data_IF_185285396721
#
_entry.id   IF_185285396721
#
_cell.length_a   1.000
_cell.length_b   1.000
_cell.length_c   1.000
_cell.angle_alpha   90.00
_cell.angle_beta   90.00
_cell.angle_gamma   90.00
#
_symmetry.space_group_name_H-M   'P 1'
#
loop_
_entity.id
_entity.type
_entity.pdbx_description
1 polymer ?
#
# COMPACT_ATOMS: atom_id res chain seq x y z
N UNK A 1 -1.77 -21.52 42.04
CA UNK A 1 -1.85 -20.56 43.08
C UNK A 1 -2.11 -19.36 42.08
N UNK A 2 -3.14 -18.49 43.18
CA UNK A 2 -3.68 -16.92 42.54
C UNK A 2 -2.91 -16.32 41.69
N UNK A 3 -2.47 -16.07 40.52
CA UNK A 3 -1.61 -14.95 40.32
C UNK A 3 -1.79 -13.41 40.69
N UNK A 4 -0.64 -12.76 41.21
CA UNK A 4 -0.61 -11.85 41.77
C UNK A 4 -1.53 -10.40 41.29
N UNK A 5 -2.12 -9.85 41.88
CA UNK A 5 -2.90 -8.98 41.14
C UNK A 5 -2.50 -7.58 41.76
N UNK A 6 -1.97 -6.32 41.15
CA UNK A 6 -2.46 -4.98 41.97
C UNK A 6 -3.86 -4.36 41.35
N UNK A 7 -3.84 -3.27 42.24
CA UNK A 7 -4.90 -2.21 41.89
C UNK A 7 -5.08 -1.10 41.78
N UNK A 8 -5.30 -0.38 40.35
CA UNK A 8 -5.12 0.98 40.15
C UNK A 8 -6.43 1.61 40.16
N UNK A 9 -6.61 2.72 40.75
CA UNK A 9 -7.66 3.74 41.09
C UNK A 9 -7.69 5.26 40.44
N UNK A 10 -8.65 5.58 39.60
CA UNK A 10 -8.96 6.95 39.44
C UNK A 10 -10.31 7.62 39.87
N UNK A 11 -10.87 8.49 38.87
CA UNK A 11 -12.44 8.78 39.44
C UNK A 11 -13.29 8.20 38.86
N UNK A 12 -13.23 7.43 38.16
CA UNK A 12 -14.25 6.54 37.27
C UNK A 12 -14.09 4.75 38.17
N UNK A 13 -12.99 4.86 39.46
CA UNK A 13 -13.51 3.37 39.85
C UNK A 13 -12.17 2.58 40.53
N UNK A 14 -12.31 1.69 40.61
CA UNK A 14 -11.03 0.77 40.74
C UNK A 14 -10.88 -0.81 39.71
N UNK A 15 -9.51 -0.76 39.32
CA UNK A 15 -9.51 -1.81 38.14
C UNK A 15 -8.46 -2.81 38.83
N UNK A 16 -8.82 -4.25 38.66
CA UNK A 16 -7.63 -5.10 39.57
C UNK A 16 -6.65 -5.79 37.82
N UNK A 17 -6.00 -5.77 37.83
CA UNK A 17 -4.97 -6.16 37.23
C UNK A 17 -3.32 -7.02 37.47
N UNK A 18 -2.93 -8.14 36.43
CA UNK A 18 -1.97 -9.00 36.96
C UNK A 18 -1.21 -8.15 37.14
N UNK A 19 -0.05 -8.40 38.42
CA UNK A 19 0.80 -7.77 38.83
C UNK A 19 2.32 -7.12 38.05
N UNK A 20 2.50 -8.37 37.25
CA UNK A 20 3.66 -8.09 35.88
C UNK A 20 3.04 -7.85 34.95
N UNK A 21 1.60 -6.96 34.80
CA UNK A 21 0.90 -6.30 33.32
C UNK A 21 1.46 -5.27 33.22
N UNK A 22 1.76 -5.13 31.51
CA UNK A 22 2.32 -3.23 31.96
C UNK A 22 1.54 -2.24 31.43
N UNK A 23 0.33 -2.83 31.13
CA UNK A 23 -0.49 -1.72 30.59
C UNK A 23 -1.31 -1.64 32.31
N UNK A 24 -2.18 -0.08 32.13
CA UNK A 24 -2.55 0.47 33.45
C UNK A 24 -4.49 0.23 32.72
N UNK A 25 -4.94 1.05 34.09
CA UNK A 25 -6.49 0.68 33.93
C UNK A 25 -7.43 1.92 33.21
N UNK A 26 -6.44 2.82 32.10
CA UNK A 26 -7.00 3.33 30.63
C UNK A 26 -7.30 1.98 30.09
N UNK A 27 -6.02 1.59 29.81
CA UNK A 27 -5.86 0.19 28.87
C UNK A 27 -7.27 -1.10 28.75
N UNK A 28 -6.90 -1.01 30.15
CA UNK A 28 -8.18 -2.50 30.65
C UNK A 28 -9.39 -2.22 30.83
N UNK A 29 -9.71 -1.14 30.66
CA UNK A 29 -11.30 -0.39 30.18
C UNK A 29 -11.63 -0.52 28.66
N UNK A 30 -10.23 0.64 28.10
CA UNK A 30 -10.59 0.20 26.69
C UNK A 30 -10.65 -0.69 25.96
N UNK A 31 -10.02 -2.34 26.24
CA UNK A 31 -9.84 -3.23 26.02
C UNK A 31 -11.16 -3.67 26.40
N UNK A 32 -12.18 -3.33 27.12
CA UNK A 32 -13.52 -3.71 28.18
C UNK A 32 -14.34 -3.76 27.07
N UNK A 33 -14.45 -2.73 25.91
CA UNK A 33 -15.02 -1.75 25.05
C UNK A 33 -15.01 -1.96 23.83
N UNK A 34 -13.91 -2.35 23.58
CA UNK A 34 -13.56 -1.81 21.96
C UNK A 34 -12.78 -3.14 21.66
N UNK A 35 -13.26 -4.08 20.88
CA UNK A 35 -13.15 -5.47 20.49
C UNK A 35 -14.12 -5.65 19.03
N UNK A 36 -13.51 -4.37 18.22
CA UNK A 36 -13.98 -4.44 17.00
C UNK A 36 -13.59 -5.07 15.87
N UNK A 37 -12.35 -4.68 15.75
CA UNK A 37 -11.49 -5.41 14.28
C UNK A 37 -10.91 -6.97 14.52
N UNK A 38 -10.55 -6.66 15.52
CA UNK A 38 -9.71 -8.48 15.81
C UNK A 38 -8.71 -7.98 15.67
N UNK A 39 -7.85 -7.00 15.59
CA UNK A 39 -6.29 -6.37 15.22
C UNK A 39 -6.35 -5.39 16.67
N UNK A 40 -4.88 -5.68 17.24
CA UNK A 40 -4.81 -4.56 18.04
C UNK A 40 -3.18 -3.92 17.86
N UNK A 41 -3.31 -2.81 18.34
CA UNK A 41 -2.09 -1.98 18.42
C UNK A 41 -0.43 -2.93 17.88
N UNK A 42 -0.78 -3.81 18.81
CA UNK A 42 0.55 -5.02 18.93
C UNK A 42 0.70 -5.58 17.41
N UNK A 43 0.32 -6.01 16.76
CA UNK A 43 -0.50 -6.28 15.49
C UNK A 43 0.16 -5.47 14.20
N UNK A 44 0.28 -4.24 14.75
CA UNK A 44 0.85 -3.29 13.69
C UNK A 44 2.29 -2.69 14.08
N UNK A 45 3.35 -3.34 13.63
CA UNK A 45 4.80 -2.67 14.25
C UNK A 45 5.13 -1.89 13.75
N UNK A 46 5.18 -1.29 12.41
CA UNK A 46 5.03 0.25 12.07
C UNK A 46 4.28 0.92 12.69
N UNK A 47 3.23 0.99 13.31
CA UNK A 47 2.63 1.58 14.02
C UNK A 47 3.06 1.94 15.54
N UNK A 48 3.41 0.68 15.89
CA UNK A 48 4.02 0.78 16.92
C UNK A 48 5.32 1.45 17.41
N UNK A 49 6.59 1.20 15.92
CA UNK A 49 7.57 2.22 15.48
C UNK A 49 7.27 3.55 15.75
N UNK A 50 6.59 3.85 14.98
CA UNK A 50 5.95 5.29 15.22
C UNK A 50 5.57 6.06 16.36
N UNK A 51 4.48 5.23 16.82
CA UNK A 51 4.34 5.78 18.57
C UNK A 51 5.96 5.58 19.30
N UNK A 52 6.22 5.05 19.22
CA UNK A 52 8.00 4.83 19.98
C UNK A 52 8.84 5.65 19.62
N UNK A 53 8.61 6.19 18.38
CA UNK A 53 10.14 7.76 18.33
C UNK A 53 8.89 8.69 18.36
N UNK A 54 8.16 8.71 18.23
CA UNK A 54 7.34 10.04 18.65
C UNK A 54 7.65 10.20 20.24
N UNK A 55 7.48 9.33 21.14
CA UNK A 55 7.41 9.23 22.40
C UNK A 55 8.58 9.25 22.92
N UNK A 56 9.94 8.43 22.28
CA UNK A 56 11.24 9.04 22.72
C UNK A 56 11.92 10.55 22.02
N UNK A 57 11.41 10.61 21.06
CA UNK A 57 11.90 12.36 20.63
C UNK A 57 11.36 13.34 22.01
N UNK A 58 9.93 12.59 22.07
CA UNK A 58 9.12 13.93 23.27
C UNK A 58 10.05 13.74 24.83
N UNK A 59 10.31 12.91 24.97
CA UNK A 59 11.12 12.04 26.71
C UNK A 59 12.45 13.24 26.32
N UNK A 60 13.11 13.22 25.32
CA UNK A 60 14.44 13.77 25.16
C UNK A 60 13.99 15.50 25.03
N UNK A 61 12.88 15.44 24.16
CA UNK A 61 12.80 17.49 24.23
C UNK A 61 12.47 17.70 25.55
N UNK A 62 11.58 16.96 26.31
CA UNK A 62 11.37 17.48 27.57
C UNK A 62 12.36 17.56 28.74
N UNK A 63 13.54 16.13 28.78
CA UNK A 63 14.69 16.30 29.02
C UNK A 63 15.70 17.81 28.89
N UNK A 64 15.87 17.86 27.36
CA UNK A 64 16.41 19.73 27.02
C UNK A 64 15.67 20.87 27.95
N UNK A 65 14.46 20.64 27.79
CA UNK A 65 13.66 21.72 28.11
C UNK A 65 13.42 21.69 29.66
N UNK A 66 14.23 21.17 30.29
CA UNK A 66 13.84 20.95 31.71
C UNK A 66 12.63 20.39 32.41
N UNK A 67 11.68 20.05 31.77
CA UNK A 67 10.29 19.58 32.38
C UNK A 67 10.64 17.98 32.47
N UNK A 68 11.36 17.36 32.10
CA UNK A 68 11.41 15.78 32.50
C UNK A 68 13.17 15.77 32.95
N UNK A 69 13.37 15.37 33.97
CA UNK A 69 14.78 15.00 34.98
C UNK A 69 15.84 13.83 34.28
N UNK A 70 16.72 13.67 33.69
CA UNK A 70 17.44 12.54 32.99
C UNK A 70 17.12 11.67 33.42
N UNK A 71 17.21 10.73 34.57
CA UNK A 71 16.57 9.33 35.15
C UNK A 71 15.32 9.10 34.74
N UNK A 72 14.37 10.11 34.43
CA UNK A 72 13.07 9.32 34.23
C UNK A 72 13.34 9.56 32.28
N UNK A 73 13.91 10.68 32.06
CA UNK A 73 13.85 10.70 30.53
C UNK A 73 14.85 9.07 29.80
N UNK A 74 15.98 9.21 30.30
CA UNK A 74 16.34 7.52 29.43
C UNK A 74 15.96 6.69 30.06
N UNK A 75 14.79 6.65 30.88
CA UNK A 75 14.27 5.10 31.16
C UNK A 75 13.37 5.18 30.03
N UNK A 76 12.61 6.50 29.75
CA UNK A 76 11.64 6.54 29.00
C UNK A 76 12.06 5.98 27.28
N UNK A 77 13.32 6.71 27.44
CA UNK A 77 13.94 5.95 26.05
C UNK A 77 14.06 5.02 25.46
N UNK A 78 14.54 4.35 26.94
CA UNK A 78 14.62 2.74 26.36
C UNK A 78 13.93 2.49 26.52
N UNK A 79 12.93 2.62 27.05
CA UNK A 79 11.32 1.90 26.92
C UNK A 79 10.93 1.93 25.46
N UNK A 80 11.11 2.95 24.70
CA UNK A 80 11.06 2.90 23.96
C UNK A 80 11.42 2.16 22.80
N UNK A 81 13.07 1.89 22.82
CA UNK A 81 13.81 0.82 22.51
C UNK A 81 13.48 -0.20 22.30
N UNK A 82 13.15 -0.53 23.91
CA UNK A 82 12.07 -2.08 23.78
C UNK A 82 10.61 -2.56 22.99
N UNK A 83 10.11 -1.23 22.93
CA UNK A 83 8.88 -1.11 22.20
C UNK A 83 9.00 -1.29 20.76
N UNK A 84 10.20 -0.37 20.11
CA UNK A 84 10.28 -0.63 18.73
C UNK A 84 10.69 -1.91 18.51
N UNK A 85 11.78 -2.33 19.34
CA UNK A 85 11.95 -4.06 18.94
C UNK A 85 11.16 -4.86 18.94
N UNK A 86 10.11 -4.74 19.54
CA UNK A 86 8.61 -5.77 19.55
C UNK A 86 8.67 -6.61 20.88
N UNK A 87 9.53 -5.88 22.00
CA UNK A 87 9.55 -6.78 23.34
C UNK A 87 8.41 -6.44 23.74
N UNK A 88 7.31 -4.88 23.99
CA UNK A 88 6.65 -5.08 24.57
C UNK A 88 5.16 -4.89 23.86
N UNK A 89 5.26 -5.62 22.06
CA UNK A 89 3.97 -5.60 21.94
C UNK A 89 3.13 -6.33 22.00
N UNK A 90 3.31 -7.94 22.69
CA UNK A 90 1.76 -8.60 24.16
C UNK A 90 1.13 -7.35 24.90
N UNK A 91 2.07 -5.92 25.15
CA UNK A 91 1.13 -5.68 25.85
C UNK A 91 0.03 -4.18 25.35
N UNK A 92 0.50 -3.99 24.06
CA UNK A 92 -0.47 -3.15 23.44
C UNK A 92 -1.88 -3.79 22.70
N UNK A 93 -2.64 -3.68 23.27
CA UNK A 93 -3.87 -4.62 23.55
C UNK A 93 -4.62 -3.85 22.84
N UNK A 94 -5.05 -2.88 22.77
CA UNK A 94 -6.12 -1.61 22.66
C UNK A 94 -5.96 -1.66 21.04
N UNK A 95 -7.95 -2.73 20.75
CA UNK A 95 -8.05 -2.96 19.30
C UNK A 95 -8.21 -1.21 18.10
N UNK A 96 -7.56 -1.39 17.00
CA UNK A 96 -7.72 -0.08 15.94
C UNK A 96 -8.57 0.52 16.01
N UNK A 97 -9.52 -0.15 15.94
CA UNK A 97 -10.81 1.10 15.92
C UNK A 97 -11.36 0.65 17.30
N UNK A 98 -11.19 2.39 17.69
CA UNK A 98 -11.75 2.38 19.02
C UNK A 98 -12.40 3.83 18.84
N UNK A 99 -13.02 4.21 19.68
CA UNK A 99 -14.07 5.42 19.84
C UNK A 99 -13.86 6.39 20.43
N UNK A 100 -12.30 6.68 21.05
CA UNK A 100 -11.98 7.38 21.88
C UNK A 100 -10.75 8.44 21.09
N UNK A 101 -10.77 8.42 19.37
CA UNK A 101 -10.03 9.34 18.91
C UNK A 101 -8.49 9.29 18.84
N UNK A 102 -8.20 8.11 19.20
CA UNK A 102 -6.91 7.87 19.32
C UNK A 102 -6.69 7.94 20.60
N UNK A 103 -7.35 8.66 22.10
CA UNK A 103 -7.10 8.41 22.95
C UNK A 103 -6.77 7.09 23.94
N UNK A 104 -7.00 5.76 23.33
CA UNK A 104 -7.16 4.88 23.74
C UNK A 104 -5.37 3.77 22.91
N UNK A 105 -5.22 4.27 22.19
CA UNK A 105 -4.31 3.87 21.96
C UNK A 105 -2.98 4.20 22.44
N UNK A 106 -2.67 5.71 22.26
CA UNK A 106 -1.78 6.86 22.86
C UNK A 106 -1.79 6.41 24.31
N UNK A 107 -2.80 6.46 25.14
CA UNK A 107 -2.91 5.86 26.49
C UNK A 107 -2.07 4.15 27.13
N UNK A 108 -2.66 3.13 25.83
CA UNK A 108 -1.97 2.33 26.36
C UNK A 108 -0.49 2.03 26.18
N UNK A 109 0.44 3.35 24.64
CA UNK A 109 1.44 3.37 24.56
C UNK A 109 1.82 3.79 26.04
N UNK A 110 1.32 4.80 26.86
CA UNK A 110 1.44 5.69 27.38
C UNK A 110 1.98 4.50 29.53
N UNK A 111 0.70 3.72 29.17
CA UNK A 111 0.93 3.47 30.24
C UNK A 111 2.09 1.87 30.13
N UNK A 112 2.37 1.54 29.11
CA UNK A 112 3.36 0.15 28.80
C UNK A 112 4.64 0.62 29.12
N UNK A 113 4.84 1.89 28.33
CA UNK A 113 6.29 2.67 28.52
C UNK A 113 6.59 3.33 29.87
N UNK A 114 5.38 3.59 30.40
CA UNK A 114 5.86 4.10 31.95
C UNK A 114 6.27 2.85 32.66
N UNK A 115 5.75 2.21 32.94
CA UNK A 115 5.60 0.33 33.64
C UNK A 115 6.95 -0.22 33.11
N UNK A 116 7.03 -0.34 32.06
CA UNK A 116 8.46 -0.45 31.17
C UNK A 116 9.80 0.42 31.82
N UNK A 117 9.65 1.85 31.73
CA UNK A 117 10.46 2.86 32.11
C UNK A 117 10.57 2.44 33.84
N UNK A 118 9.52 2.06 35.04
CA UNK A 118 9.53 1.95 36.07
C UNK A 118 10.51 0.69 36.79
N UNK A 119 9.76 -0.59 35.80
CA UNK A 119 11.19 -1.73 36.10
C UNK A 119 12.41 -1.59 35.71
N UNK A 120 12.78 -0.45 34.45
CA UNK A 120 14.30 0.01 34.81
C UNK A 120 14.89 0.69 35.92
N UNK A 121 13.87 1.37 36.56
CA UNK A 121 14.35 2.45 37.72
C UNK A 121 14.54 1.30 38.99
N UNK A 122 14.04 -0.23 38.90
CA UNK A 122 14.07 -1.17 40.20
C UNK A 122 12.63 -0.80 40.81
N UNK A 123 11.50 -0.34 40.22
CA UNK A 123 10.76 -0.58 40.59
C UNK A 123 9.04 -1.21 40.36
N UNK A 124 8.01 -1.86 40.83
CA UNK A 124 6.98 -2.14 40.17
C UNK A 124 6.24 -1.82 39.22
N UNK A 125 5.35 -2.10 38.05
CA UNK A 125 4.34 -1.74 37.61
C UNK A 125 3.41 -1.35 38.21
N UNK A 126 2.94 0.50 38.36
CA UNK A 126 1.55 0.89 38.88
C UNK A 126 2.68 1.95 39.61
N UNK A 127 3.84 2.09 40.07
CA UNK A 127 4.54 2.61 40.86
C UNK A 127 4.36 4.02 40.20
N UNK A 128 4.01 4.50 40.05
CA UNK A 128 3.09 6.11 39.26
C UNK A 128 4.29 7.15 39.82
N UNK A 129 4.33 7.26 40.74
CA UNK A 129 5.38 8.21 41.23
C UNK A 129 6.60 8.06 40.91
N UNK A 130 7.05 7.33 40.48
CA UNK A 130 8.71 6.95 39.94
C UNK A 130 8.23 7.78 38.51
N UNK A 131 7.43 7.06 37.38
CA UNK A 131 6.75 7.37 36.18
C UNK A 131 5.96 7.25 35.88
N UNK A 132 5.03 8.50 35.71
CA UNK A 132 3.65 8.40 35.42
C UNK A 132 3.49 8.59 33.90
N UNK A 133 2.05 7.77 33.48
CA UNK A 133 1.50 8.08 32.14
C UNK A 133 1.51 9.53 31.67
N UNK A 134 0.64 9.82 32.39
CA UNK A 134 0.49 11.17 31.88
C UNK A 134 1.59 12.52 32.33
N UNK A 135 1.89 12.20 33.30
CA UNK A 135 2.78 13.80 33.86
C UNK A 135 4.42 13.27 33.43
N UNK A 136 4.83 12.26 32.78
CA UNK A 136 5.83 11.64 32.62
C UNK A 136 6.08 11.58 30.78
N UNK A 137 5.30 10.70 30.31
CA UNK A 137 5.32 9.82 29.27
C UNK A 137 4.73 11.09 28.52
N UNK A 138 3.44 11.42 28.51
CA UNK A 138 2.33 12.35 27.50
C UNK A 138 3.22 13.71 27.92
N UNK A 139 4.29 13.82 28.69
CA UNK A 139 4.48 15.59 29.08
C UNK A 139 4.42 16.07 28.04
N UNK A 140 4.10 17.43 27.99
CA UNK A 140 3.88 18.50 26.87
C UNK A 140 3.59 17.77 24.97
N UNK A 141 2.35 16.55 25.30
CA UNK A 141 1.96 15.71 24.21
C UNK A 141 0.27 16.45 24.48
N UNK A 142 -0.85 15.93 23.27
CA UNK A 142 -2.02 15.58 23.28
C UNK A 142 -2.22 13.96 22.61
N UNK A 143 -2.74 13.21 22.51
CA UNK A 143 -3.04 12.13 21.49
C UNK A 143 -3.51 12.78 20.38
N UNK A 144 -4.09 14.20 20.50
CA UNK A 144 -4.41 14.93 18.69
C UNK A 144 -2.51 15.33 18.02
N UNK A 145 -2.08 15.56 18.58
CA UNK A 145 -0.37 15.80 17.34
C UNK A 145 0.10 14.71 17.69
N UNK A 146 0.02 13.19 18.75
CA UNK A 146 1.19 12.22 18.73
C UNK A 146 0.59 11.26 17.74
N UNK A 147 -0.86 11.10 18.08
CA UNK A 147 -1.38 10.02 17.07
C UNK A 147 -1.60 10.06 15.28
N UNK A 148 -1.39 11.39 14.93
CA UNK A 148 -1.33 11.66 13.63
C UNK A 148 0.19 11.59 13.14
N UNK A 149 0.48 11.86 13.93
CA UNK A 149 2.20 11.53 13.65
C UNK A 149 3.07 10.52 13.60
N UNK A 150 2.39 9.76 14.58
CA UNK A 150 2.93 8.40 14.24
C UNK A 150 2.35 7.52 13.47
N UNK A 151 1.02 7.46 13.11
CA UNK A 151 0.49 7.40 11.71
C UNK A 151 1.15 7.96 10.73
N UNK A 152 1.36 8.99 10.27
CA UNK A 152 2.82 9.39 8.86
C UNK A 152 3.63 8.65 9.56
N UNK A 153 4.49 8.39 10.69
CA UNK A 153 5.60 7.66 10.42
C UNK A 153 5.61 6.32 10.10
N UNK A 154 4.28 5.53 10.21
CA UNK A 154 4.40 4.00 10.18
C UNK A 154 3.94 4.26 8.51
N UNK A 155 2.73 5.09 7.91
CA UNK A 155 2.95 5.00 6.21
C UNK A 155 3.87 5.32 5.58
N UNK A 156 4.55 6.38 5.78
CA UNK A 156 5.94 6.59 5.36
C UNK A 156 7.14 5.47 4.98
N UNK A 157 6.95 4.60 6.11
CA UNK A 157 8.10 3.44 6.64
C UNK A 157 7.19 2.56 5.10
N UNK A 158 6.26 2.07 5.52
CA UNK A 158 5.35 1.19 4.57
C UNK A 158 5.58 1.06 3.05
N UNK A 159 5.21 2.75 2.84
CA UNK A 159 5.26 3.05 1.96
C UNK A 159 6.69 2.94 0.92
N UNK A 160 7.55 3.37 1.24
CA UNK A 160 8.91 2.68 1.42
C UNK A 160 9.10 1.53 0.66
N UNK A 161 8.45 0.71 1.44
CA UNK A 161 8.78 -1.01 1.06
C UNK A 161 7.75 -1.07 -0.18
N UNK A 162 6.41 -0.67 -0.69
CA UNK A 162 5.78 -0.73 -1.40
C UNK A 162 6.26 0.16 -2.68
N UNK A 163 6.88 0.84 -2.20
CA UNK A 163 7.90 1.60 -3.86
C UNK A 163 8.52 0.81 -3.98
N UNK A 164 9.94 -0.26 -3.59
CA UNK A 164 10.51 -1.12 -3.61
C UNK A 164 10.06 -2.09 -4.30
N UNK A 165 8.77 -2.59 -3.96
CA UNK A 165 8.55 -3.78 -4.98
C UNK A 165 7.56 -3.72 -6.03
N UNK A 166 7.18 -1.96 -5.79
CA UNK A 166 6.95 -1.19 -7.39
C UNK A 166 8.12 -1.72 -8.71
N UNK A 167 9.23 -0.98 -8.28
CA UNK A 167 10.40 -0.80 -8.67
C UNK A 167 10.63 -2.51 -9.54
N UNK A 168 10.67 -2.98 -8.19
CA UNK A 168 10.89 -4.66 -8.60
C UNK A 168 9.70 -5.09 -10.11
N UNK A 169 8.53 -5.18 -9.43
CA UNK A 169 7.54 -5.04 -10.84
C UNK A 169 7.95 -4.35 -11.80
N UNK A 170 8.14 -2.98 -12.29
CA UNK A 170 8.36 -2.67 -13.09
C UNK A 170 9.75 -2.99 -14.12
N UNK A 171 11.20 -3.42 -13.28
CA UNK A 171 12.09 -4.15 -13.37
C UNK A 171 11.61 -5.59 -14.53
N UNK A 172 10.74 -6.32 -13.61
CA UNK A 172 10.46 -7.88 -14.27
C UNK A 172 9.56 -7.21 -15.99
N UNK A 173 8.68 -6.89 -15.77
CA UNK A 173 8.19 -6.06 -16.66
C UNK A 173 8.62 -5.94 -17.88
N UNK A 174 10.08 -4.63 -17.60
CA UNK A 174 10.67 -4.23 -18.49
C UNK A 174 11.13 -5.30 -19.31
N UNK A 175 12.12 -6.35 -18.24
CA UNK A 175 12.93 -7.44 -18.95
C UNK A 175 11.19 -8.29 -19.67
N UNK A 176 11.09 -8.66 -19.61
CA UNK A 176 9.42 -9.31 -20.37
C UNK A 176 9.42 -8.48 -21.41
N UNK A 177 9.19 -7.28 -21.51
CA UNK A 177 8.94 -6.51 -22.72
C UNK A 177 10.35 -6.89 -23.82
N UNK A 178 11.64 -6.34 -23.48
CA UNK A 178 12.65 -6.75 -24.13
C UNK A 178 12.52 -8.08 -24.76
N UNK A 179 11.92 -9.20 -23.91
CA UNK A 179 12.02 -10.92 -24.30
C UNK A 179 10.88 -10.91 -25.51
N UNK A 180 9.78 -10.48 -25.23
CA UNK A 180 8.89 -10.47 -25.97
C UNK A 180 8.99 -9.42 -27.33
N UNK A 181 9.87 -8.70 -27.43
CA UNK A 181 9.75 -7.71 -28.47
C UNK A 181 9.56 -8.22 -30.23
N UNK A 182 9.98 -8.92 -30.19
CA UNK A 182 9.83 -9.52 -31.76
C UNK A 182 8.42 -10.17 -31.90
N UNK A 183 8.14 -10.96 -30.59
CA UNK A 183 6.40 -11.30 -30.62
C UNK A 183 5.49 -10.83 -31.00
N UNK A 184 5.06 -11.11 -32.10
CA UNK A 184 3.42 -10.27 -32.65
C UNK A 184 2.30 -10.65 -32.09
N UNK A 185 1.21 -10.03 -32.07
CA UNK A 185 0.35 -10.16 -32.08
C UNK A 185 -0.98 -9.66 -32.05
N UNK A 186 -1.90 -10.15 -31.80
CA UNK A 186 -3.57 -9.32 -32.34
C UNK A 186 -3.76 -7.99 -30.85
N UNK A 187 -3.77 -7.07 -31.28
CA UNK A 187 -3.76 -5.78 -30.42
C UNK A 187 -5.68 -5.99 -30.33
N UNK A 188 -6.39 -5.90 -29.27
CA UNK A 188 -7.66 -5.67 -28.90
C UNK A 188 -8.14 -4.52 -28.02
N UNK A 189 -9.23 -3.48 -28.82
CA UNK A 189 -9.86 -2.84 -28.13
C UNK A 189 -11.43 -3.68 -28.04
N UNK A 190 -12.20 -2.63 -26.51
CA UNK A 190 -13.49 -3.93 -26.02
C UNK A 190 -13.29 -5.29 -25.91
N UNK A 191 -12.89 -5.96 -26.12
CA UNK A 191 -11.89 -7.05 -26.76
C UNK A 191 -12.74 -7.61 -28.35
N UNK A 192 -12.79 -6.37 -29.17
CA UNK A 192 -13.30 -6.28 -30.37
C UNK A 192 -11.34 -6.74 -30.84
N UNK A 193 -11.29 -6.94 -32.29
CA UNK A 193 -9.88 -7.25 -33.39
C UNK A 193 -9.24 -5.91 -33.43
N UNK A 194 -8.02 -5.49 -32.84
CA UNK A 194 -7.33 -4.44 -33.43
C UNK A 194 -5.96 -4.25 -34.17
N UNK A 195 -5.31 -3.60 -34.33
CA UNK A 195 -4.27 -3.41 -35.13
C UNK A 195 -3.38 -4.29 -34.70
N UNK A 196 -2.01 -4.72 -35.48
CA UNK A 196 -0.91 -5.70 -34.81
C UNK A 196 -0.35 -5.05 -33.45
N UNK A 197 0.18 -5.59 -32.71
CA UNK A 197 1.16 -5.02 -32.11
C UNK A 197 2.14 -6.13 -31.61
N UNK A 198 3.10 -5.70 -30.94
CA UNK A 198 4.03 -6.84 -30.11
C UNK A 198 3.79 -7.15 -28.73
N UNK A 199 4.01 -8.58 -28.08
CA UNK A 199 3.80 -8.74 -26.72
C UNK A 199 4.76 -8.02 -25.84
N UNK A 200 5.37 -7.46 -26.51
CA UNK A 200 6.71 -6.40 -25.49
C UNK A 200 6.40 -5.39 -25.31
N UNK A 201 5.34 -4.68 -26.68
CA UNK A 201 4.92 -3.48 -26.21
C UNK A 201 3.77 -3.48 -25.56
N UNK A 202 3.17 -4.43 -25.17
CA UNK A 202 2.17 -4.82 -24.30
C UNK A 202 2.50 -4.66 -22.49
N UNK A 203 3.71 -5.41 -22.38
CA UNK A 203 4.59 -5.26 -21.02
C UNK A 203 5.33 -4.01 -20.98
N UNK A 204 5.87 -3.02 -22.27
CA UNK A 204 5.93 -2.13 -21.56
C UNK A 204 5.39 -0.90 -21.84
N UNK A 205 3.77 -1.15 -21.75
CA UNK A 205 2.76 -0.27 -21.27
C UNK A 205 2.07 -0.67 -19.87
N UNK A 206 2.67 -1.80 -19.06
CA UNK A 206 2.36 -2.33 -18.01
C UNK A 206 3.58 -1.14 -17.51
N UNK A 207 5.22 -1.94 -17.68
CA UNK A 207 6.15 -1.32 -16.93
C UNK A 207 5.92 -0.02 -16.54
N UNK A 208 5.51 0.80 -17.54
CA UNK A 208 5.48 2.44 -17.58
C UNK A 208 4.31 2.79 -16.41
N UNK A 209 3.08 1.85 -16.65
CA UNK A 209 2.06 1.71 -15.70
C UNK A 209 2.41 2.12 -14.33
N UNK A 210 3.86 0.73 -13.96
CA UNK A 210 4.03 0.16 -12.61
C UNK A 210 5.07 1.51 -12.10
N UNK A 211 6.07 1.94 -13.14
CA UNK A 211 6.95 3.11 -12.91
C UNK A 211 6.33 4.47 -12.17
N UNK A 212 5.11 4.80 -13.28
CA UNK A 212 4.11 5.84 -12.53
C UNK A 212 3.93 6.18 -10.91
N UNK A 213 3.03 4.69 -11.10
CA UNK A 213 2.88 4.41 -9.95
C UNK A 213 3.67 4.65 -8.53
N UNK A 214 4.80 3.79 -8.89
CA UNK A 214 5.82 3.83 -7.60
C UNK A 214 6.28 5.95 -7.76
N UNK A 215 6.51 6.44 -8.51
CA UNK A 215 6.72 8.14 -8.84
C UNK A 215 5.86 8.85 -7.96
N UNK A 216 4.76 8.80 -8.19
CA UNK A 216 3.41 9.20 -7.57
C UNK A 216 3.40 8.61 -5.90
N UNK A 217 3.75 7.67 -5.40
CA UNK A 217 3.91 7.34 -4.19
C UNK A 217 5.29 7.50 -3.28
N UNK A 218 5.91 7.96 -4.00
CA UNK A 218 7.41 8.45 -4.32
C UNK A 218 7.25 10.16 -3.67
N UNK A 219 6.40 11.09 -3.95
CA UNK A 219 6.11 12.16 -3.97
C UNK A 219 5.06 12.25 -2.78
N UNK A 220 4.05 11.60 -2.72
CA UNK A 220 3.13 10.98 -1.67
C UNK A 220 3.32 11.07 -0.42
N UNK A 221 4.25 10.04 -0.30
CA UNK A 221 5.29 9.49 0.83
C UNK A 221 6.32 10.94 1.42
N UNK A 222 6.77 11.83 0.61
CA UNK A 222 7.51 12.81 1.46
C UNK A 222 6.48 14.08 1.93
N UNK A 223 4.96 13.88 1.95
CA UNK A 223 3.76 14.67 2.24
C UNK A 223 3.86 14.82 3.65
N UNK A 224 3.68 13.16 3.97
CA UNK A 224 3.68 12.44 5.53
C UNK A 224 4.49 12.90 6.47
N UNK A 225 6.08 13.81 5.58
CA UNK A 225 6.66 13.91 6.69
C UNK A 225 6.50 15.28 7.37
N UNK A 226 5.50 16.17 6.86
CA UNK A 226 4.72 17.35 7.25
C UNK A 226 4.15 16.94 8.99
N UNK A 227 4.17 16.97 10.17
CA UNK A 227 3.81 16.61 11.17
C UNK A 227 3.24 17.65 12.08
N UNK A 228 1.88 17.57 12.97
CA UNK A 228 1.35 18.63 13.79
C UNK A 228 2.13 18.29 15.15
N UNK A 229 2.89 17.60 15.46
CA UNK A 229 3.72 17.36 16.54
C UNK A 229 4.05 18.69 17.21
N UNK A 230 3.89 19.08 18.71
CA UNK A 230 3.72 19.87 19.31
C UNK A 230 2.55 21.42 19.17
N UNK A 231 1.93 20.82 18.56
CA UNK A 231 0.48 21.38 18.66
C UNK A 231 -0.56 21.60 19.92
N UNK A 232 -0.43 20.42 20.80
CA UNK A 232 -0.55 19.60 21.53
C UNK A 232 -2.32 19.51 21.54
N UNK A 233 -3.47 19.89 22.29
CA UNK A 233 -4.74 19.85 22.31
C UNK A 233 -5.76 20.53 20.90
N UNK A 234 -5.00 21.37 20.19
CA UNK A 234 -5.75 22.01 19.50
C UNK A 234 -4.98 23.02 18.28
N UNK A 235 -3.63 22.85 18.42
CA UNK A 235 -2.99 23.94 17.78
C UNK A 235 -2.04 24.80 18.50
N UNK A 236 -2.44 25.13 19.62
CA UNK A 236 -1.95 26.49 20.47
C UNK A 236 -0.63 25.83 20.93
N UNK A 237 -0.21 24.86 21.60
CA UNK A 237 0.62 24.28 21.79
C UNK A 237 0.58 24.43 23.37
N UNK A 238 -0.53 24.79 24.08
CA UNK A 238 -0.64 25.16 25.60
C UNK A 238 -0.50 23.82 26.07
N UNK A 239 0.21 24.26 27.24
CA UNK A 239 1.27 23.05 28.17
C UNK A 239 2.41 22.42 27.71
N UNK A 240 2.92 22.68 26.72
CA UNK A 240 4.32 22.40 26.23
C UNK A 240 5.29 23.77 26.87
N UNK A 241 6.50 23.87 27.19
CA UNK A 241 7.39 24.40 27.44
C UNK A 241 7.66 25.52 25.89
N UNK A 242 8.35 26.88 26.10
CA UNK A 242 8.83 27.21 25.19
C UNK A 242 10.16 26.53 24.95
N UNK A 243 10.29 26.63 23.59
CA UNK A 243 11.27 26.19 22.59
C UNK A 243 10.90 24.40 22.53
N UNK A 244 10.12 23.63 23.32
CA UNK A 244 9.60 22.26 23.05
C UNK A 244 9.49 21.54 21.40
N UNK A 245 8.63 22.18 20.70
CA UNK A 245 8.61 22.39 19.80
C UNK A 245 9.70 21.85 18.66
N UNK A 246 10.42 22.82 18.72
CA UNK A 246 11.81 23.03 18.20
C UNK A 246 12.69 21.70 18.84
N UNK A 247 12.77 21.33 19.90
CA UNK A 247 13.72 20.18 20.39
C UNK A 247 13.03 18.87 20.18
N UNK A 248 11.91 18.78 20.30
CA UNK A 248 11.00 17.77 19.88
C UNK A 248 11.65 17.51 17.92
N UNK A 249 11.07 18.28 17.18
CA UNK A 249 11.10 18.00 16.56
C UNK A 249 13.10 17.21 15.82
N UNK A 250 14.00 18.26 16.36
CA UNK A 250 15.53 18.14 17.03
C UNK A 250 15.41 16.59 16.60
N UNK A 251 15.23 16.13 18.22
CA UNK A 251 14.98 14.94 18.39
C UNK A 251 14.35 13.66 17.44
N UNK A 252 13.28 13.45 16.56
CA UNK A 252 12.78 13.02 16.06
C UNK A 252 13.20 12.71 14.87
N UNK A 253 14.53 13.98 14.10
CA UNK A 253 15.20 13.93 13.11
C UNK A 253 16.23 12.63 13.56
N UNK A 254 16.65 13.06 14.62
CA UNK A 254 17.77 12.07 15.15
C UNK A 254 17.13 10.69 15.34
N UNK A 255 16.47 10.17 15.70
CA UNK A 255 15.97 9.14 16.28
C UNK A 255 15.40 7.89 14.95
N UNK A 256 14.78 8.97 14.17
CA UNK A 256 13.85 8.27 12.62
C UNK A 256 14.86 8.49 11.47
N UNK A 257 16.38 9.54 11.31
CA UNK A 257 17.02 9.45 10.21
C UNK A 257 15.95 10.38 9.05
N UNK A 258 14.75 10.77 9.27
CA UNK A 258 13.92 11.07 8.35
C UNK A 258 13.80 12.82 8.53
N UNK A 259 13.68 13.79 7.62
CA UNK A 259 13.78 15.57 7.22
C UNK A 259 12.20 15.37 7.62
N UNK A 260 11.88 15.30 8.92
CA UNK A 260 10.25 15.54 9.52
C UNK A 260 10.33 17.14 9.54
N UNK A 261 9.03 17.74 9.26
CA UNK A 261 9.61 19.33 9.03
C UNK A 261 7.67 19.40 10.31
N UNK A 262 7.27 20.78 11.19
CA UNK A 262 6.20 20.95 12.03
C UNK A 262 5.34 21.46 10.51
N UNK A 263 3.99 20.88 10.87
CA UNK A 263 3.08 21.92 9.85
C UNK A 263 2.79 23.80 10.26
N UNK A 264 2.61 23.93 8.97
CA UNK A 264 2.77 25.45 8.75
C UNK A 264 1.62 25.99 9.77
N UNK A 265 0.63 25.54 9.50
CA UNK A 265 -0.38 26.04 10.64
C UNK A 265 -1.03 24.78 11.30
N UNK A 266 -0.72 24.72 12.50
CA UNK A 266 -0.97 23.75 13.36
C UNK A 266 -2.26 23.47 13.93
N UNK A 267 -3.37 24.27 13.63
CA UNK A 267 -4.76 24.37 14.11
C UNK A 267 -5.41 23.62 12.41
N UNK A 268 -4.90 23.96 11.59
CA UNK A 268 -5.46 22.89 10.16
C UNK A 268 -4.74 21.98 10.03
N UNK A 269 -3.32 21.50 10.63
CA UNK A 269 -3.08 20.34 10.70
C UNK A 269 -3.81 19.34 11.81
N UNK A 270 -4.38 19.61 12.52
CA UNK A 270 -4.86 18.88 13.48
C UNK A 270 -6.25 18.62 13.25
N UNK A 271 -7.00 19.68 12.68
CA UNK A 271 -8.52 19.63 11.92
C UNK A 271 -9.03 18.79 10.57
N UNK A 272 -8.09 18.61 9.98
CA UNK A 272 -7.94 18.64 8.40
C UNK A 272 -7.06 17.37 8.00
N UNK A 273 -7.53 15.69 7.71
CA UNK A 273 -6.53 14.88 7.45
C UNK A 273 -6.86 14.91 5.79
N UNK A 274 -6.69 15.46 4.61
CA UNK A 274 -6.45 15.83 3.65
C UNK A 274 -5.26 15.49 2.99
N UNK A 275 -4.31 15.28 3.91
CA UNK A 275 -2.78 14.55 3.48
C UNK A 275 -3.14 13.18 3.67
N UNK A 276 -3.97 12.86 4.23
CA UNK A 276 -3.77 11.19 4.46
C UNK A 276 -5.32 10.55 3.13
N UNK A 277 -6.04 11.25 2.65
CA UNK A 277 -6.82 11.68 1.46
C UNK A 277 -6.02 11.70 0.52
N UNK A 278 -5.24 12.51 0.23
CA UNK A 278 -4.37 12.30 -1.12
C UNK A 278 -3.28 11.32 -0.80
N UNK A 279 -2.38 10.74 -0.26
CA UNK A 279 -1.74 9.51 0.30
C UNK A 279 -2.89 8.15 -0.25
N UNK A 280 -3.96 8.17 0.64
CA UNK A 280 -4.67 7.01 0.12
C UNK A 280 -5.40 6.82 -1.15
N UNK A 281 -5.14 8.15 -1.72
CA UNK A 281 -5.92 8.41 -2.82
C UNK A 281 -4.98 7.66 -4.40
N UNK A 282 -3.12 8.10 -3.89
CA UNK A 282 -2.22 7.29 -4.56
C UNK A 282 -2.02 6.00 -4.75
N UNK A 283 -2.58 5.51 -3.38
CA UNK A 283 -2.31 3.78 -3.03
C UNK A 283 -3.85 3.02 -3.87
N UNK A 284 -4.72 4.13 -3.97
CA UNK A 284 -6.01 3.51 -5.19
C UNK A 284 -5.56 3.85 -6.30
N UNK A 285 -5.14 4.97 -6.78
CA UNK A 285 -4.49 4.79 -8.25
C UNK A 285 -3.59 3.51 -8.73
N UNK A 286 -2.58 3.59 -7.92
CA UNK A 286 -1.66 1.96 -7.94
C UNK A 286 -2.41 0.93 -7.76
N UNK A 287 -3.22 1.18 -6.57
CA UNK A 287 -3.84 -0.60 -6.85
C UNK A 287 -4.95 -0.74 -8.47
N UNK A 288 -5.08 0.55 -8.95
CA UNK A 288 -5.97 0.56 -10.38
C UNK A 288 -5.41 0.15 -11.78
N UNK A 289 -3.66 0.57 -11.54
CA UNK A 289 -2.89 0.19 -12.27
C UNK A 289 -2.41 -1.24 -12.41
N UNK A 290 -2.30 -1.86 -10.26
CA UNK A 290 -2.35 -3.67 -10.59
C UNK A 290 -3.63 -4.09 -11.67
N UNK A 291 -4.61 -3.75 -10.81
CA UNK A 291 -5.86 -3.86 -11.28
C UNK A 291 -6.37 -4.71 -13.10
N UNK A 292 -5.69 -3.71 -13.56
CA UNK A 292 -5.88 -3.67 -14.88
C UNK A 292 -4.69 -4.38 -16.01
N UNK A 293 -3.61 -4.27 -15.18
CA UNK A 293 -2.21 -5.33 -15.47
C UNK A 293 -2.57 -7.05 -15.66
N UNK A 294 -3.52 -7.26 -14.19
CA UNK A 294 -3.81 -8.49 -13.79
C UNK A 294 -5.13 -8.50 -14.44
N UNK A 295 -6.19 -8.10 -15.02
CA UNK A 295 -6.94 -7.85 -15.63
C UNK A 295 -6.70 -8.67 -17.22
N UNK A 296 -5.47 -8.35 -17.90
CA UNK A 296 -4.95 -8.38 -19.02
C UNK A 296 -4.56 -9.46 -19.33
N UNK A 297 -3.88 -10.13 -17.76
CA UNK A 297 -3.08 -11.23 -17.65
C UNK A 297 -4.05 -12.25 -17.70
N UNK A 298 -4.87 -11.95 -16.95
CA UNK A 298 -6.34 -13.17 -17.08
C UNK A 298 -6.61 -12.81 -18.35
N UNK A 299 -7.16 -12.57 -18.75
CA UNK A 299 -7.32 -12.13 -20.32
C UNK A 299 -6.56 -13.40 -21.51
N UNK A 300 -5.51 -12.55 -21.29
CA UNK A 300 -4.71 -13.11 -22.32
C UNK A 300 -4.39 -14.51 -21.83
N UNK A 301 -4.81 -15.10 -20.75
CA UNK A 301 -4.23 -16.80 -20.22
C UNK A 301 -5.58 -17.37 -20.62
N UNK A 302 -6.57 -16.73 -20.57
CA UNK A 302 -7.82 -17.43 -20.53
C UNK A 302 -7.90 -19.03 -21.94
N UNK A 303 -8.26 -19.53 -21.28
CA UNK A 303 -8.65 -21.27 -22.22
C UNK A 303 -7.95 -21.96 -21.67
N UNK A 304 -7.46 -22.86 -22.66
CA UNK A 304 -6.34 -23.03 -23.51
C UNK A 304 -7.87 -22.74 -25.02
N UNK A 305 -8.49 -23.77 -24.52
CA UNK A 305 -9.22 -23.90 -26.14
C UNK A 305 -10.45 -22.68 -26.23
N UNK A 306 -11.47 -22.59 -25.07
CA UNK A 306 -12.08 -21.40 -24.99
C UNK A 306 -12.13 -20.14 -24.97
N UNK A 307 -10.91 -20.01 -24.71
CA UNK A 307 -10.20 -18.16 -24.70
C UNK A 307 -9.01 -17.79 -25.06
N UNK A 308 -8.68 -16.89 -25.53
CA UNK A 308 -7.71 -16.39 -25.58
C UNK A 308 -6.22 -17.00 -25.57
N UNK A 309 -5.51 -17.57 -24.67
CA UNK A 309 -4.50 -18.19 -24.76
C UNK A 309 -3.27 -17.85 -25.51
N UNK A 310 -3.13 -16.41 -25.18
CA UNK A 310 -1.70 -16.06 -25.88
C UNK A 310 -0.34 -16.07 -25.10
N UNK A 311 -1.00 -16.15 -23.58
CA UNK A 311 -0.06 -16.26 -22.78
C UNK A 311 -0.02 -17.74 -21.81
N UNK A 312 1.14 -18.49 -20.94
CA UNK A 312 1.47 -19.17 -20.34
C UNK A 312 1.32 -18.71 -18.88
N UNK A 313 0.94 -18.64 -18.05
CA UNK A 313 1.43 -17.96 -16.63
C UNK A 313 1.78 -19.46 -15.69
N UNK A 314 2.75 -19.23 -14.63
CA UNK A 314 2.98 -20.31 -13.86
C UNK A 314 1.89 -21.22 -13.29
N UNK A 315 2.04 -21.81 -13.02
CA UNK A 315 1.34 -23.24 -12.30
C UNK A 315 1.28 -23.01 -10.88
N UNK A 316 1.15 -22.35 -10.17
CA UNK A 316 1.13 -22.27 -8.91
C UNK A 316 0.25 -23.07 -8.01
N UNK A 317 -1.01 -23.75 -8.11
CA UNK A 317 -1.81 -25.04 -7.37
C UNK A 317 -2.17 -25.11 -8.59
N UNK A 318 -3.34 -26.28 -7.66
CA UNK A 318 -4.30 -27.01 -9.16
C UNK A 318 -5.40 -26.01 -8.69
N UNK A 319 -6.21 -25.65 -10.12
CA UNK A 319 -7.14 -24.75 -10.59
C UNK A 319 -8.57 -25.61 -9.98
N UNK A 320 -8.89 -26.66 -9.81
CA UNK A 320 -10.08 -27.55 -9.57
C UNK A 320 -9.57 -28.75 -9.15
N UNK A 321 -10.80 -28.92 -8.04
CA UNK A 321 -10.61 -30.31 -7.22
C UNK A 321 -11.53 -31.51 -8.05
N UNK A 322 -11.98 -30.81 -9.30
CA UNK A 322 -13.22 -31.76 -9.98
C UNK A 322 -12.54 -32.23 -11.55
N UNK A 323 -11.90 -31.34 -12.20
CA UNK A 323 -11.17 -31.09 -13.40
C UNK A 323 -9.69 -31.05 -13.54
N UNK A 324 -9.45 -32.26 -13.89
CA UNK A 324 -7.78 -32.63 -13.55
C UNK A 324 -7.30 -31.59 -14.85
N UNK A 325 -6.22 -30.91 -14.53
CA UNK A 325 -5.11 -30.21 -15.64
C UNK A 325 -5.69 -28.99 -15.67
N UNK A 326 -6.72 -28.34 -14.94
CA UNK A 326 -7.24 -26.75 -15.06
C UNK A 326 -6.49 -25.85 -14.29
N UNK A 327 -6.28 -25.34 -15.12
CA UNK A 327 -4.81 -24.11 -13.87
C UNK A 327 -6.02 -22.71 -14.40
N UNK A 328 -5.87 -21.91 -12.71
CA UNK A 328 -6.36 -20.89 -12.79
C UNK A 328 -5.17 -19.59 -12.68
N UNK A 329 -5.18 -18.29 -13.33
CA UNK A 329 -4.62 -17.31 -12.83
C UNK A 329 -4.60 -16.69 -11.66
N UNK A 330 -4.31 -17.24 -10.70
CA UNK A 330 -4.80 -17.25 -9.50
C UNK A 330 -3.89 -15.66 -8.97
N UNK A 331 -2.91 -15.68 -9.30
CA UNK A 331 -1.95 -14.38 -9.05
C UNK A 331 -2.76 -13.24 -9.34
N UNK A 332 -3.04 -13.16 -10.53
CA UNK A 332 -3.57 -11.92 -11.14
C UNK A 332 -5.46 -11.52 -10.20
N UNK A 333 -5.57 -12.87 -10.23
CA UNK A 333 -7.23 -12.86 -9.81
C UNK A 333 -7.05 -12.39 -8.11
N UNK A 334 -5.95 -12.55 -7.26
CA UNK A 334 -5.65 -11.93 -6.14
C UNK A 334 -5.20 -10.88 -5.95
N UNK A 335 -4.68 -10.55 -6.74
CA UNK A 335 -4.20 -8.54 -7.68
C UNK A 335 -5.69 -7.89 -7.70
N UNK A 336 -6.81 -8.39 -8.32
CA UNK A 336 -8.32 -7.81 -8.34
C UNK A 336 -8.96 -7.37 -7.48
N UNK A 337 -8.92 -8.81 -6.45
CA UNK A 337 -9.42 -8.71 -5.00
C UNK A 337 -9.06 -7.78 -4.22
N UNK A 338 -7.51 -7.68 -4.34
CA UNK A 338 -6.53 -6.43 -3.68
C UNK A 338 -6.98 -4.85 -4.16
N UNK A 339 -7.36 -4.85 -5.57
CA UNK A 339 -7.40 -3.64 -5.84
C UNK A 339 -8.60 -3.35 -5.29
N UNK A 340 -9.78 -3.71 -5.55
CA UNK A 340 -11.04 -3.61 -5.17
C UNK A 340 -10.95 -3.12 -3.38
N UNK A 341 -10.22 -4.09 -2.81
CA UNK A 341 -10.51 -4.04 -1.56
C UNK A 341 -9.61 -2.47 -1.10
N UNK A 342 -8.42 -2.45 -1.57
CA UNK A 342 -8.18 -0.60 -1.77
C UNK A 342 -8.89 0.45 -2.24
N UNK A 343 -9.74 0.54 -2.81
CA UNK A 343 -10.41 1.51 -3.69
C UNK A 343 -11.65 1.70 -2.62
N UNK A 344 -12.16 0.64 -1.89
CA UNK A 344 -13.44 0.81 -0.95
C UNK A 344 -12.27 1.39 0.63
N UNK A 345 -11.31 0.88 0.71
CA UNK A 345 -10.24 1.57 1.97
C UNK A 345 -10.33 3.11 1.63
N UNK A 346 -9.67 3.32 0.46
CA UNK A 346 -9.77 4.90 -0.11
C UNK A 346 -11.23 5.60 -0.02
N UNK A 347 -12.60 5.04 -0.12
CA UNK A 347 -13.93 5.37 0.33
C UNK A 347 -14.48 5.52 1.48
N UNK A 348 -13.05 4.74 2.29
CA UNK A 348 -13.48 5.19 3.69
C UNK A 348 -12.85 5.86 4.43
N UNK A 349 -11.36 6.20 4.20
CA UNK A 349 -10.67 7.29 3.89
C UNK A 349 -11.28 8.60 4.12
N UNK A 350 -11.73 8.97 2.66
CA UNK A 350 -12.19 9.97 2.01
C UNK A 350 -13.85 10.29 3.49
N UNK A 351 -14.62 9.87 3.60
CA UNK A 351 -15.71 9.37 4.42
C UNK A 351 -15.13 9.90 6.00
N UNK A 352 -14.02 9.41 6.55
CA UNK A 352 -13.11 9.48 7.68
C UNK A 352 -12.83 10.60 7.85
N UNK A 353 -12.09 11.11 6.46
CA UNK A 353 -12.05 12.34 7.01
C UNK A 353 -12.46 13.29 6.96
N UNK A 354 -13.68 13.41 6.15
CA UNK A 354 -14.55 14.59 6.16
C UNK A 354 -15.27 14.84 7.69
N UNK A 355 -15.75 13.49 8.28
CA UNK A 355 -15.99 13.50 9.50
C UNK A 355 -15.54 14.06 10.95
N UNK A 356 -14.71 15.00 10.47
CA UNK A 356 -14.03 15.43 11.09
C UNK A 356 -14.94 17.08 12.33
N UNK A 357 -14.60 16.62 13.66
CA UNK A 357 -15.42 17.83 14.47
C UNK A 357 -14.79 18.70 14.72
N UNK A 358 -14.87 19.94 14.66
CA UNK A 358 -14.19 21.16 15.01
C UNK A 358 -12.90 21.05 14.88
N UNK A 359 -11.75 21.51 16.23
CA UNK A 359 -10.65 21.21 15.96
C UNK A 359 -9.78 20.06 15.65
N UNK A 360 -10.41 19.00 15.36
CA UNK A 360 -9.51 17.61 15.47
C UNK A 360 -10.59 16.82 14.72
N UNK A 361 -9.65 15.31 13.62
CA UNK A 361 -10.27 14.50 13.37
C UNK A 361 -10.13 13.27 14.37
N UNK A 362 -11.38 12.87 14.94
CA UNK A 362 -11.37 11.62 15.52
C UNK A 362 -11.31 10.72 15.05
N UNK A 363 -11.19 10.67 13.71
CA UNK A 363 -11.40 8.85 13.05
C UNK A 363 -10.27 8.84 12.35
N UNK A 364 -8.93 9.20 13.04
CA UNK A 364 -7.64 8.86 13.04
C UNK A 364 -7.28 7.21 13.24
N UNK A 365 -8.03 6.62 14.18
CA UNK A 365 -7.58 5.11 14.55
C UNK A 365 -8.19 4.40 13.12
N UNK A 366 -9.19 4.73 11.97
CA UNK A 366 -10.20 4.58 11.03
C UNK A 366 -9.42 4.54 10.07
N UNK A 367 -9.08 5.61 9.79
CA UNK A 367 -7.79 6.16 8.29
C UNK A 367 -6.38 5.26 8.71
N UNK A 368 -5.84 4.86 10.02
CA UNK A 368 -4.85 4.33 10.29
C UNK A 368 -5.32 3.02 10.30
N UNK A 369 -6.04 2.02 10.73
CA UNK A 369 -6.73 0.57 10.04
C UNK A 369 -6.30 0.40 8.49
N UNK A 370 -7.17 1.92 7.51
CA UNK A 370 -7.41 1.06 6.32
C UNK A 370 -6.12 1.77 5.67
N UNK A 371 -5.00 2.54 5.66
CA UNK A 371 -4.00 3.27 5.38
C UNK A 371 -3.26 1.61 5.23
N UNK A 372 -2.60 1.17 6.50
CA UNK A 372 -1.83 0.19 6.95
C UNK A 372 -2.60 -1.03 6.24
N UNK A 373 -3.37 -1.24 6.30
CA UNK A 373 -4.21 -2.59 5.34
C UNK A 373 -3.92 -2.47 4.33
N UNK A 374 -4.39 -1.07 3.42
CA UNK A 374 -4.11 -0.97 2.38
C UNK A 374 -2.29 -1.53 1.61
N UNK A 375 -1.51 -0.37 2.38
CA UNK A 375 0.11 -0.58 2.18
C UNK A 375 0.06 -2.28 2.09
N UNK A 376 0.17 -2.64 3.33
CA UNK A 376 0.37 -4.04 3.30
C UNK A 376 -0.17 -5.21 2.21
N UNK A 377 -1.73 -5.00 2.11
CA UNK A 377 -1.99 -5.95 0.44
C UNK A 377 -0.85 -5.46 -0.63
N UNK A 378 -1.19 -4.19 -0.84
CA UNK A 378 -0.40 -3.79 -2.09
C UNK A 378 1.07 -4.30 -1.95
N UNK A 379 1.44 -4.10 -1.62
CA UNK A 379 2.97 -4.72 -1.23
C UNK A 379 3.03 -5.98 -0.73
N UNK A 380 2.35 -6.51 -0.87
CA UNK A 380 2.66 -8.15 -0.84
C UNK A 380 2.05 -8.84 -2.06
N UNK A 381 0.86 -8.57 -2.36
CA UNK A 381 0.29 -8.91 -3.84
C UNK A 381 1.12 -8.00 -4.94
N UNK A 382 1.46 -6.77 -4.90
CA UNK A 382 2.75 -6.28 -6.17
C UNK A 382 3.95 -7.54 -5.93
N UNK A 383 4.99 -8.17 -5.09
CA UNK A 383 5.42 -8.73 -4.79
C UNK A 383 5.19 -10.19 -5.04
N UNK A 384 4.15 -10.79 -4.89
CA UNK A 384 3.66 -12.35 -5.42
C UNK A 384 3.75 -11.61 -7.08
N UNK A 385 2.95 -10.68 -7.45
CA UNK A 385 2.90 -10.25 -9.14
C UNK A 385 4.14 -10.79 -9.54
N UNK A 386 5.29 -10.01 -9.27
CA UNK A 386 6.83 -9.54 -9.70
C UNK A 386 7.16 -10.99 -9.99
N UNK A 387 7.50 -11.64 -8.63
CA UNK A 387 8.50 -12.57 -8.46
C UNK A 387 8.02 -14.20 -8.72
N UNK A 388 6.48 -13.88 -8.58
CA UNK A 388 5.63 -15.82 -8.98
C UNK A 388 5.08 -15.93 -9.94
N UNK A 389 4.43 -14.78 -10.81
CA UNK A 389 3.52 -14.44 -12.19
C UNK A 389 4.68 -14.23 -13.27
N UNK A 390 4.93 -12.67 -13.07
CA UNK A 390 5.41 -11.92 -14.19
C UNK A 390 6.77 -12.78 -14.73
N UNK A 391 7.80 -13.17 -13.77
CA UNK A 391 9.03 -13.98 -14.12
C UNK A 391 8.94 -15.06 -15.17
N UNK A 392 8.05 -15.94 -14.48
CA UNK A 392 7.34 -17.15 -15.47
C UNK A 392 6.55 -17.29 -16.49
N UNK A 393 6.26 -15.67 -17.23
CA UNK A 393 5.22 -15.89 -18.19
C UNK A 393 5.91 -16.12 -19.34
N UNK A 394 5.16 -16.76 -20.03
CA UNK A 394 5.61 -17.60 -21.53
C UNK A 394 4.43 -17.29 -22.39
N UNK A 395 4.89 -17.09 -23.71
CA UNK A 395 3.72 -16.90 -25.29
C UNK A 395 3.95 -17.82 -25.64
N UNK A 396 2.57 -18.34 -25.83
CA UNK A 396 2.28 -19.13 -26.89
C UNK A 396 2.05 -18.67 -28.55
N UNK A 397 3.14 -18.99 -28.91
CA UNK A 397 3.48 -17.50 -30.21
C UNK A 397 2.79 -18.52 -31.01
N UNK A 398 2.60 -19.77 -31.27
CA UNK A 398 1.64 -20.67 -32.33
C UNK A 398 0.09 -20.02 -32.10
N UNK A 399 -0.42 -19.61 -30.84
CA UNK A 399 -1.49 -19.19 -30.64
C UNK A 399 -2.05 -17.81 -31.15
N UNK A 400 -0.53 -17.30 -30.48
CA UNK A 400 -0.57 -15.30 -31.09
C UNK A 400 -0.71 -15.52 -32.39
N UNK A 401 -0.06 -16.07 -33.13
CA UNK A 401 -0.05 -15.81 -34.45
C UNK A 401 -1.28 -16.57 -34.83
N UNK A 402 -2.15 -17.35 -34.74
CA UNK A 402 -2.95 -18.01 -35.50
C UNK A 402 -3.92 -16.87 -35.26
N UNK A 403 -4.15 -16.31 -34.04
CA UNK A 403 -5.41 -15.25 -33.46
C UNK A 403 -5.05 -13.69 -34.34
N UNK A 404 -3.90 -13.72 -34.99
CA UNK A 404 -3.30 -12.51 -35.84
C UNK A 404 -3.70 -13.02 -37.44
N UNK A 405 -3.46 -13.97 -37.94
CA UNK A 405 -3.94 -14.38 -39.28
C UNK A 405 -4.80 -14.43 -39.30
N UNK A 406 -6.00 -14.80 -38.32
CA UNK A 406 -7.35 -15.25 -38.61
C UNK A 406 -8.14 -13.95 -38.82
N UNK A 407 -7.33 -12.80 -38.18
CA UNK A 407 -8.10 -11.40 -37.85
C UNK A 407 -8.50 -10.94 -38.81
N UNK A 408 -9.67 -10.05 -39.53
CA UNK A 408 -9.75 -9.07 -40.46
C UNK A 408 -8.76 -7.43 -40.19
N UNK A 409 -8.59 -7.33 -39.07
CA UNK A 409 -7.70 -6.64 -38.25
C UNK A 409 -6.22 -5.83 -39.51
N UNK A 410 -5.51 -7.45 -39.94
CA UNK A 410 -4.68 -7.42 -41.04
C UNK A 410 -5.26 -6.69 -42.17
N UNK A 411 -6.82 -6.64 -42.57
CA UNK A 411 -7.06 -5.82 -43.70
C UNK A 411 -7.03 -4.36 -43.90
N UNK A 412 -6.86 -3.92 -42.68
CA UNK A 412 -6.24 -2.33 -42.32
C UNK A 412 -4.89 -2.01 -43.13
N UNK A 413 -4.18 -3.15 -43.00
CA UNK A 413 -2.54 -2.52 -43.68
C UNK A 413 -2.85 -2.89 -45.26
N UNK A 414 -3.51 -3.93 -45.68
CA UNK A 414 -3.97 -4.33 -46.59
C UNK A 414 -4.94 -3.04 -47.64
N UNK A 415 -5.56 -2.20 -46.81
CA UNK A 415 -5.61 -1.28 -47.83
C UNK A 415 -5.07 -0.29 -47.91
N UNK A 416 -4.21 0.44 -47.26
CA UNK A 416 -2.92 1.20 -47.39
C UNK A 416 -1.95 0.99 -48.54
N UNK A 417 -1.82 -0.39 -49.05
CA UNK A 417 -1.00 -1.00 -49.75
C UNK A 417 -1.78 -0.98 -51.42
N UNK A 418 -3.18 -1.50 -50.94
CA UNK A 418 -3.55 -2.15 -52.24
C UNK A 418 -5.22 -1.06 -52.92
N UNK A 419 -5.25 -0.54 -51.72
CA UNK A 419 -6.81 0.37 -51.91
C UNK A 419 -7.85 -0.57 -51.00
N UNK A 420 -8.82 0.39 -50.47
CA UNK A 420 -9.85 -0.14 -49.21
C UNK A 420 -10.77 -1.09 -50.16
N UNK A 421 -10.95 -0.80 -51.98
CA UNK A 421 -11.62 -1.77 -52.37
C UNK A 421 -11.56 -2.94 -52.31
N UNK A 422 -10.37 -3.50 -52.33
CA UNK A 422 -9.37 -4.69 -52.96
C UNK A 422 -9.58 -5.59 -51.77
N UNK A 423 -9.27 -4.72 -50.68
CA UNK A 423 -8.83 -5.09 -49.25
C UNK A 423 -10.61 -5.56 -48.51
N UNK A 424 -11.49 -4.97 -48.98
CA UNK A 424 -12.83 -5.11 -48.13
C UNK A 424 -13.76 -6.31 -48.65
N UNK A 425 -13.14 -6.76 -50.20
CA UNK A 425 -13.19 -7.81 -51.12
C UNK A 425 -12.76 -8.89 -50.56
N UNK A 426 -11.80 -9.33 -50.03
CA UNK A 426 -10.62 -10.39 -49.77
C UNK A 426 -11.08 -10.24 -48.30
N UNK A 427 -11.53 -9.01 -46.99
CA UNK A 427 -12.10 -9.52 -46.33
C UNK A 427 -13.53 -10.02 -46.09
N UNK A 428 -14.34 -9.61 -47.00
CA UNK A 428 -15.44 -10.49 -47.03
C UNK A 428 -15.39 -11.98 -47.33
N UNK A 429 -14.32 -12.12 -48.55
CA UNK A 429 -14.44 -13.26 -48.91
C UNK A 429 -14.14 -14.14 -47.95
N UNK A 430 -13.12 -13.81 -46.88
CA UNK A 430 -12.50 -15.03 -45.76
C UNK A 430 -14.01 -15.01 -44.57
N UNK A 431 -14.39 -13.90 -44.69
CA UNK A 431 -15.42 -14.20 -43.65
C UNK A 431 -16.65 -15.02 -43.96
N UNK A 432 -16.91 -14.97 -45.85
CA UNK A 432 -17.80 -15.86 -46.18
C UNK A 432 -17.13 -17.33 -46.55
N UNK A 433 -15.97 -17.26 -46.55
CA UNK A 433 -14.91 -18.97 -46.70
C UNK A 433 -15.02 -19.24 -45.17
N UNK A 434 -15.57 -18.54 -43.77
CA UNK A 434 -14.69 -18.96 -42.85
C UNK A 434 -13.11 -19.25 -42.54
N UNK A 435 -12.46 -18.61 -43.46
CA UNK A 435 -10.91 -18.96 -43.23
C UNK A 435 -10.55 -17.74 -42.76
N UNK A 436 -9.00 -17.94 -42.62
CA UNK A 436 -7.37 -17.14 -42.21
C UNK A 436 -7.75 -15.93 -43.02
N UNK A 437 -7.99 -14.69 -43.11
CA UNK A 437 -7.52 -13.50 -43.98
C UNK A 437 -5.93 -14.12 -44.63
N UNK A 438 -5.22 -13.81 -43.80
CA UNK A 438 -3.74 -14.46 -43.91
C UNK A 438 -3.85 -15.38 -45.26
N UNK A 439 -5.02 -16.50 -44.90
CA UNK A 439 -4.67 -17.48 -46.10
C UNK A 439 -5.26 -16.98 -47.15
N UNK A 440 -6.51 -16.07 -47.50
CA UNK A 440 -7.04 -16.16 -48.53
C UNK A 440 -6.09 -14.76 -49.00
N UNK A 441 -5.54 -13.91 -48.62
CA UNK A 441 -4.91 -13.13 -49.22
C UNK A 441 -3.27 -14.04 -50.20
N UNK A 442 -2.87 -14.80 -49.08
CA UNK A 442 -1.92 -15.93 -49.81
C UNK A 442 -2.36 -16.44 -51.31
N UNK A 443 -3.31 -16.87 -50.72
CA UNK A 443 -4.27 -17.81 -52.22
C UNK A 443 -4.89 -16.79 -53.45
N UNK A 444 -4.53 -15.79 -53.15
CA UNK A 444 -5.28 -14.84 -54.20
C UNK A 444 -3.98 -13.95 -55.03
N UNK A 445 -2.88 -14.15 -54.18
CA UNK A 445 -1.70 -13.76 -55.27
C UNK A 445 -1.35 -12.49 -54.61
N UNK A 446 -2.00 -12.14 -53.37
CA UNK A 446 -1.33 -10.71 -52.89
C UNK A 446 -0.48 -10.42 -52.75
N UNK A 447 0.11 -11.27 -51.62
CA UNK A 447 1.45 -11.34 -50.72
C UNK A 447 1.93 -13.13 -50.87
N UNK A 448 3.18 -13.21 -50.65
CA UNK A 448 3.60 -14.86 -50.33
C UNK A 448 3.47 -14.73 -48.55
N UNK A 449 3.97 -15.48 -47.76
CA UNK A 449 3.73 -15.82 -46.59
C UNK A 449 5.01 -14.72 -45.67
N UNK A 450 6.21 -14.72 -46.43
CA UNK A 450 7.02 -14.17 -45.79
C UNK A 450 7.10 -12.60 -46.37
N UNK A 451 6.49 -12.15 -47.04
CA UNK A 451 5.89 -10.73 -47.34
C UNK A 451 4.67 -10.40 -46.56
N UNK A 452 3.32 -11.20 -45.88
CA UNK A 452 2.60 -10.74 -45.07
C UNK A 452 3.05 -10.58 -44.13
N UNK A 453 4.31 -11.45 -43.86
CA UNK A 453 4.91 -11.22 -42.15
C UNK A 453 5.23 -10.38 -42.38
N UNK A 454 6.57 -9.64 -42.98
CA UNK A 454 7.44 -8.40 -43.45
C UNK A 454 6.27 -7.62 -43.43
N UNK A 455 5.49 -6.94 -44.13
CA UNK A 455 4.88 -5.73 -44.05
C UNK A 455 3.89 -5.82 -42.32
N UNK A 456 3.48 -6.85 -42.14
CA UNK A 456 2.81 -6.64 -40.64
C UNK A 456 3.74 -6.39 -39.97
N UNK A 457 5.32 -6.56 -39.58
CA UNK A 457 5.72 -5.97 -38.85
C UNK A 457 6.86 -5.16 -39.40
N UNK A 458 6.60 -4.56 -40.44
CA UNK A 458 6.78 -2.83 -40.89
C UNK A 458 5.53 -1.97 -40.49
N UNK A 459 4.50 -2.90 -40.06
CA UNK A 459 3.48 -1.84 -39.79
C UNK A 459 3.07 -1.86 -38.52
N UNK A 460 3.73 -2.68 -37.64
CA UNK A 460 4.04 -2.36 -36.14
C UNK A 460 5.25 -1.85 -35.94
N UNK A 461 6.12 -1.53 -36.89
CA UNK A 461 7.33 -0.61 -36.27
C UNK A 461 7.55 0.70 -36.88
N UNK A 462 6.77 1.29 -37.69
CA UNK A 462 6.17 2.64 -38.19
C UNK A 462 5.58 2.85 -37.29
N UNK A 463 5.23 2.77 -36.45
CA UNK A 463 3.96 3.33 -35.37
C UNK A 463 5.06 3.75 -34.19
N UNK A 464 6.67 3.51 -33.64
CA UNK A 464 6.81 3.84 -32.95
C UNK A 464 7.90 5.01 -33.26
N UNK A 465 8.26 4.81 -34.54
CA UNK A 465 9.42 6.18 -35.08
C UNK A 465 8.40 7.55 -35.15
N UNK A 466 7.48 7.61 -35.16
CA UNK A 466 6.35 9.13 -34.93
C UNK A 466 6.02 9.50 -33.35
N UNK A 467 6.82 8.51 -32.42
CA UNK A 467 6.74 9.23 -31.20
C UNK A 467 7.87 9.78 -30.33
N UNK A 468 9.10 9.51 -30.71
CA UNK A 468 10.10 11.01 -30.61
C UNK A 468 9.53 12.21 -30.40
#
# INVERSE_FOLDING_TARGET
MATPVRKEHDAYGTVELPAECLYGLNTARAVEYFDFSGRTLGDEPGLVAGFAAVKQAAAAANRRTGCLDAERADAIVRACDDMRSGRLSDWLVVDLLEGAGGTSLNMNVNEVLANAAILRLGGNPGDYARVHPNDHVNRSQSTNDVVPSAISLACHTAAGELIGVLDELAGALTARQAEFSAILRLGRTCFQDAQPMTVGQAFGAYAAGAARARDRLVAARNDLLVLPLGATAIGTGYGAPPGYREAVFDALRGTTGLDVVPAEDLFDALSNADGFVRFSGELAAAASVLGKIATDLITLSSGPAGGVGELRLPQLQAGSSIMPGKVNPVVPMALRQIAHAVAGANATVIAAATDGLHEINHNEPLIAYELLSSLRLLQRGTALLARQCIRGITVDEERTRLNLRSSPAIGTTLAGERGYGRATELVQRAAAENRPLADVLIEAGEYTEAELDALIRDAVAGGADEAE
#
